data_IF_374313691192
#
_entry.id   IF_374313691192
#
_cell.length_a   1.000
_cell.length_b   1.000
_cell.length_c   1.000
_cell.angle_alpha   90.00
_cell.angle_beta   90.00
_cell.angle_gamma   90.00
#
_symmetry.space_group_name_H-M   'P 1'
#
loop_
_entity.id
_entity.type
_entity.pdbx_description
1 polymer ?
#
# COMPACT_ATOMS: atom_id res chain seq x y z
N UNK A 1 13.33 -39.48 2.42
CA UNK A 1 13.71 -38.09 2.52
C UNK A 1 13.45 -37.50 0.94
N UNK A 2 14.29 -38.24 0.03
CA UNK A 2 13.78 -37.45 -1.18
C UNK A 2 12.45 -37.39 -1.43
N UNK A 3 11.72 -38.23 -1.40
CA UNK A 3 9.84 -38.21 -1.72
C UNK A 3 9.46 -37.43 -0.91
N UNK A 4 9.85 -37.38 0.32
CA UNK A 4 9.47 -36.13 1.41
C UNK A 4 9.66 -34.71 0.84
N UNK A 5 10.56 -34.12 0.43
CA UNK A 5 11.13 -32.64 -0.06
C UNK A 5 10.35 -32.78 -1.01
N UNK A 6 10.38 -33.92 -2.09
CA UNK A 6 9.69 -33.47 -3.44
C UNK A 6 7.76 -33.29 -3.11
N UNK A 7 7.39 -33.89 -2.24
CA UNK A 7 6.04 -33.69 -2.29
C UNK A 7 5.69 -32.11 -1.46
N UNK A 8 6.68 -31.92 -0.81
CA UNK A 8 6.78 -30.75 -0.18
C UNK A 8 6.84 -28.94 -0.82
N UNK A 9 7.84 -29.30 -1.84
CA UNK A 9 8.66 -28.78 -2.91
C UNK A 9 7.16 -28.53 -3.62
N UNK A 10 6.69 -29.98 -4.22
CA UNK A 10 5.51 -29.59 -5.04
C UNK A 10 4.02 -28.99 -4.68
N UNK A 11 4.33 -29.51 -2.94
CA UNK A 11 3.05 -28.50 -2.89
C UNK A 11 3.10 -27.24 -2.54
N UNK A 12 4.80 -26.67 -2.28
CA UNK A 12 4.79 -24.86 -2.37
C UNK A 12 4.40 -24.27 -3.90
N UNK A 13 5.06 -25.07 -4.80
CA UNK A 13 4.97 -24.73 -6.06
C UNK A 13 3.27 -24.47 -6.47
N UNK A 14 2.63 -25.53 -5.71
CA UNK A 14 0.97 -25.53 -6.75
C UNK A 14 0.44 -24.59 -5.69
N UNK A 15 0.71 -24.37 -4.63
CA UNK A 15 0.46 -23.30 -3.60
C UNK A 15 0.65 -21.74 -4.47
N UNK A 16 2.24 -21.61 -4.50
CA UNK A 16 2.25 -20.31 -5.52
C UNK A 16 1.47 -20.44 -6.65
N UNK A 17 1.53 -21.42 -7.85
CA UNK A 17 0.72 -21.05 -8.97
C UNK A 17 -1.14 -20.75 -8.82
N UNK A 18 -1.16 -21.15 -7.42
CA UNK A 18 -2.78 -21.19 -7.47
C UNK A 18 -2.79 -19.47 -6.44
N UNK A 19 -1.61 -18.80 -5.59
CA UNK A 19 -1.80 -17.64 -5.38
C UNK A 19 -1.83 -16.57 -6.54
N UNK A 20 -0.78 -16.91 -7.51
CA UNK A 20 -0.69 -16.49 -8.67
C UNK A 20 -2.03 -16.33 -9.41
N UNK A 21 -2.50 -17.64 -10.25
CA UNK A 21 -3.69 -17.04 -10.93
C UNK A 21 -5.04 -16.51 -10.29
N UNK A 22 -4.84 -16.70 -8.50
CA UNK A 22 -5.56 -15.87 -7.76
C UNK A 22 -5.95 -14.31 -8.55
N UNK A 23 -4.37 -14.25 -7.56
CA UNK A 23 -4.17 -12.31 -7.87
C UNK A 23 -4.27 -11.94 -9.18
N UNK A 24 -4.32 -12.57 -10.12
CA UNK A 24 -4.44 -12.64 -11.80
C UNK A 24 -6.16 -12.58 -12.00
N UNK A 25 -6.83 -13.28 -11.46
CA UNK A 25 -8.33 -13.54 -11.48
C UNK A 25 -8.89 -12.58 -10.69
N UNK A 26 -8.52 -11.95 -9.37
CA UNK A 26 -8.84 -11.08 -8.67
C UNK A 26 -8.47 -9.79 -9.03
N UNK A 27 -7.29 -9.37 -9.64
CA UNK A 27 -7.26 -8.06 -10.60
C UNK A 27 -8.38 -7.92 -11.62
N UNK A 28 -8.63 -8.92 -12.25
CA UNK A 28 -9.58 -8.63 -13.25
C UNK A 28 -11.01 -8.67 -13.07
N UNK A 29 -11.49 -8.94 -11.57
CA UNK A 29 -12.52 -8.85 -11.17
C UNK A 29 -12.71 -8.25 -10.51
N UNK A 30 -11.76 -6.99 -9.93
CA UNK A 30 -12.01 -5.86 -9.50
C UNK A 30 -12.20 -4.48 -10.52
N UNK A 31 -11.83 -4.94 -11.74
CA UNK A 31 -12.44 -4.10 -12.62
C UNK A 31 -11.50 -3.81 -14.07
N UNK A 32 -11.79 -3.23 -15.05
CA UNK A 32 -10.80 -2.50 -16.19
C UNK A 32 -9.62 -1.74 -15.61
N UNK A 33 -9.19 -1.96 -15.72
CA UNK A 33 -7.38 -1.44 -15.19
C UNK A 33 -7.69 0.00 -15.93
N UNK A 34 -8.05 0.15 -17.26
CA UNK A 34 -7.64 0.96 -18.46
C UNK A 34 -8.50 1.95 -17.18
N UNK A 35 -9.73 1.74 -16.66
CA UNK A 35 -10.58 2.89 -16.64
C UNK A 35 -10.34 3.22 -14.89
N UNK A 36 -9.55 2.62 -14.37
CA UNK A 36 -8.98 3.08 -12.75
C UNK A 36 -7.81 4.06 -13.27
N UNK A 37 -7.11 4.20 -14.80
CA UNK A 37 -5.86 5.08 -15.14
C UNK A 37 -6.61 6.23 -15.41
N UNK A 38 -7.31 6.10 -16.49
CA UNK A 38 -7.83 7.15 -17.28
C UNK A 38 -8.89 7.89 -16.93
N UNK A 39 -8.86 9.34 -16.62
CA UNK A 39 -9.70 10.76 -16.52
C UNK A 39 -11.24 9.84 -16.77
N UNK A 40 -12.11 10.09 -16.11
CA UNK A 40 -13.36 9.52 -16.52
C UNK A 40 -13.88 10.21 -17.94
N UNK A 41 -13.41 10.96 -17.95
CA UNK A 41 -13.35 12.07 -19.76
C UNK A 41 -12.86 11.80 -20.98
N UNK A 42 -12.11 10.06 -20.83
CA UNK A 42 -11.21 9.87 -21.85
C UNK A 42 -11.87 9.65 -22.82
N UNK A 43 -11.47 9.64 -24.15
CA UNK A 43 -12.12 9.48 -25.47
C UNK A 43 -12.20 7.97 -25.75
N UNK A 44 -12.73 7.61 -26.16
CA UNK A 44 -12.83 5.80 -26.93
C UNK A 44 -11.67 5.39 -27.13
N UNK A 45 -11.25 6.14 -28.13
CA UNK A 45 -9.82 6.32 -29.11
C UNK A 45 -8.93 6.26 -27.53
N UNK A 46 -8.64 6.92 -26.66
CA UNK A 46 -7.33 6.75 -25.74
C UNK A 46 -7.60 5.49 -25.30
N UNK A 47 -8.84 5.05 -24.37
CA UNK A 47 -9.15 4.11 -24.04
C UNK A 47 -8.72 2.77 -24.72
N UNK A 48 -8.93 2.55 -25.79
CA UNK A 48 -8.79 1.58 -26.70
C UNK A 48 -7.33 1.89 -26.91
N UNK A 49 -6.47 2.84 -27.40
CA UNK A 49 -5.07 3.03 -27.01
C UNK A 49 -4.40 2.20 -25.98
N UNK A 50 -5.02 2.59 -24.71
CA UNK A 50 -4.36 1.94 -23.33
C UNK A 50 -4.60 0.49 -23.36
N UNK A 51 -5.50 0.24 -23.61
CA UNK A 51 -5.75 -1.20 -23.62
C UNK A 51 -4.84 -2.24 -24.23
N UNK A 52 -4.63 -1.72 -25.29
CA UNK A 52 -3.25 -2.23 -26.43
C UNK A 52 -1.98 -2.10 -25.83
N UNK A 53 -1.76 -0.94 -25.37
CA UNK A 53 -0.03 -0.63 -24.62
C UNK A 53 0.00 -1.63 -23.81
N UNK A 54 -1.22 -1.83 -22.63
CA UNK A 54 -1.36 -2.77 -21.61
C UNK A 54 -1.17 -4.28 -21.93
N UNK A 55 -1.39 -4.34 -22.85
CA UNK A 55 -1.58 -6.00 -23.38
C UNK A 55 -2.96 -6.60 -23.13
N UNK A 56 -3.97 -6.19 -23.23
CA UNK A 56 -5.16 -6.20 -22.47
C UNK A 56 -5.95 -6.86 -23.46
N UNK A 57 -5.70 -6.34 -25.02
CA UNK A 57 -6.18 -7.37 -26.10
C UNK A 57 -6.16 -8.52 -26.42
N UNK A 58 -5.19 -9.12 -25.94
CA UNK A 58 -5.31 -10.52 -25.95
C UNK A 58 -5.69 -11.36 -25.50
N UNK A 59 -5.87 -12.81 -25.86
CA UNK A 59 -6.78 -13.72 -24.51
C UNK A 59 -6.44 -14.19 -23.91
N UNK A 60 -7.48 -13.95 -22.57
CA UNK A 60 -7.35 -13.94 -20.76
C UNK A 60 -5.85 -15.09 -21.09
N UNK A 61 -5.98 -16.46 -21.81
CA UNK A 61 -5.12 -17.29 -21.01
C UNK A 61 -3.53 -17.09 -21.53
N UNK A 62 -3.07 -16.09 -22.49
CA UNK A 62 -2.23 -15.68 -22.82
C UNK A 62 -1.71 -14.84 -21.83
N UNK A 63 -2.29 -14.22 -21.43
CA UNK A 63 -1.82 -12.98 -20.47
C UNK A 63 -1.92 -13.09 -19.08
N UNK A 64 -2.11 -14.39 -18.35
CA UNK A 64 -1.98 -15.44 -17.67
C UNK A 64 -0.72 -15.81 -17.96
N UNK A 65 -0.40 -16.72 -19.18
CA UNK A 65 0.76 -17.34 -19.09
C UNK A 65 1.76 -16.16 -19.20
N UNK A 66 2.20 -15.46 -19.66
CA UNK A 66 2.81 -13.97 -19.83
C UNK A 66 3.48 -13.67 -17.91
N UNK A 67 2.33 -13.90 -17.54
CA UNK A 67 1.83 -13.31 -15.84
C UNK A 67 3.19 -14.58 -15.09
N UNK A 68 2.69 -15.66 -15.64
CA UNK A 68 3.12 -16.98 -14.96
C UNK A 68 4.53 -16.59 -15.27
N UNK A 69 5.14 -16.90 -16.44
CA UNK A 69 6.51 -16.42 -16.97
C UNK A 69 6.99 -15.44 -16.54
N UNK A 70 6.69 -14.55 -16.78
CA UNK A 70 7.04 -13.21 -15.90
C UNK A 70 7.93 -13.69 -14.20
N UNK A 71 6.69 -13.86 -13.69
CA UNK A 71 6.73 -14.13 -12.29
C UNK A 71 7.78 -15.25 -11.85
N UNK A 72 7.86 -16.43 -13.26
CA UNK A 72 8.94 -17.42 -13.08
C UNK A 72 10.38 -17.03 -13.04
N UNK A 73 10.69 -15.50 -14.05
CA UNK A 73 12.12 -14.85 -14.00
C UNK A 73 12.34 -13.09 -13.40
N UNK A 74 10.95 -13.14 -12.33
CA UNK A 74 11.12 -12.44 -11.12
C UNK A 74 10.77 -11.00 -11.25
N UNK A 75 9.86 -11.11 -13.09
CA UNK A 75 9.16 -10.03 -13.65
C UNK A 75 8.18 -9.58 -13.34
N UNK A 76 7.63 -8.90 -12.26
CA UNK A 76 6.13 -9.10 -11.82
C UNK A 76 5.36 -7.92 -12.69
N UNK A 77 5.70 -7.17 -13.77
CA UNK A 77 5.66 -6.21 -14.54
C UNK A 77 5.60 -4.80 -13.61
N UNK A 78 4.87 -3.69 -14.08
CA UNK A 78 4.82 -2.45 -14.19
C UNK A 78 3.56 -2.22 -13.05
N UNK A 79 2.97 -1.88 -11.78
CA UNK A 79 2.11 -1.08 -11.05
C UNK A 79 1.08 0.09 -12.07
N UNK A 80 0.26 -0.74 -12.49
CA UNK A 80 -0.66 0.32 -13.07
C UNK A 80 -1.23 1.26 -12.81
N UNK A 81 -0.74 1.85 -10.88
CA UNK A 81 -1.34 2.30 -10.35
C UNK A 81 -0.35 3.70 -9.88
N UNK A 82 0.57 3.21 -9.94
CA UNK A 82 2.03 4.15 -9.55
C UNK A 82 2.91 4.13 -11.03
N UNK A 83 2.98 3.66 -12.43
CA UNK A 83 3.46 3.84 -12.93
C UNK A 83 5.25 3.19 -12.88
N UNK A 84 5.36 2.93 -11.73
CA UNK A 84 6.43 2.11 -11.29
C UNK A 84 6.93 0.41 -11.17
N UNK A 85 8.21 -0.18 -11.19
CA UNK A 85 8.11 -1.85 -10.96
C UNK A 85 7.26 -2.49 -9.83
N UNK A 86 6.35 -3.27 -9.83
CA UNK A 86 5.70 -4.19 -8.75
C UNK A 86 6.71 -3.94 -8.02
N UNK A 87 7.49 -4.86 -8.33
CA UNK A 87 8.81 -5.74 -7.17
C UNK A 87 9.17 -4.78 -6.33
N UNK A 88 9.51 -2.88 -6.77
CA UNK A 88 10.38 -2.23 -6.34
C UNK A 88 9.06 -1.78 -5.63
N UNK A 89 8.03 -1.47 -5.35
CA UNK A 89 6.79 -0.84 -4.70
C UNK A 89 6.68 -2.38 -3.15
N UNK A 90 6.96 -3.15 -4.02
CA UNK A 90 7.41 -4.31 -2.42
C UNK A 90 8.54 -4.18 -2.03
N UNK A 91 9.48 -4.09 -2.71
CA UNK A 91 10.87 -4.07 -1.73
C UNK A 91 10.72 -3.04 -1.17
N UNK A 92 10.27 -1.61 -1.48
CA UNK A 92 10.37 -0.25 -0.67
C UNK A 92 9.43 -0.38 0.43
N UNK A 93 8.49 -1.60 0.58
CA UNK A 93 7.40 -1.69 1.61
C UNK A 93 8.26 -3.04 2.73
N UNK A 94 8.82 -3.73 2.10
CA UNK A 94 9.48 -4.94 3.18
C UNK A 94 9.90 -4.54 4.38
N UNK A 95 10.64 -3.48 4.61
CA UNK A 95 11.89 -3.19 5.45
C UNK A 95 10.67 -3.04 6.62
N UNK A 96 9.60 -1.75 6.81
CA UNK A 96 8.52 -1.43 7.63
C UNK A 96 7.64 -2.82 8.00
N UNK A 97 7.15 -3.87 7.03
CA UNK A 97 6.55 -4.77 7.27
C UNK A 97 7.76 -5.62 8.23
N UNK A 98 8.85 -5.55 8.11
CA UNK A 98 9.59 -6.17 9.19
C UNK A 98 10.46 -5.84 10.17
N UNK A 99 10.08 -4.58 10.41
CA UNK A 99 10.51 -3.71 11.63
C UNK A 99 8.96 -4.50 12.26
N UNK A 100 8.17 -3.99 11.82
CA UNK A 100 6.58 -4.02 12.63
C UNK A 100 6.41 -5.57 13.02
N UNK A 101 6.52 -6.75 11.73
CA UNK A 101 6.70 -7.95 12.50
C UNK A 101 7.85 -8.41 13.18
N UNK A 102 8.94 -7.51 13.62
CA UNK A 102 9.83 -8.76 14.43
C UNK A 102 9.50 -7.39 16.00
N UNK A 103 9.54 -6.38 15.93
CA UNK A 103 8.70 -5.48 17.37
C UNK A 103 7.65 -6.42 17.95
N UNK A 104 6.40 -6.59 16.92
CA UNK A 104 5.53 -7.70 17.26
C UNK A 104 5.47 -9.28 17.94
N UNK A 105 6.82 -9.65 17.21
CA UNK A 105 6.99 -10.85 17.59
C UNK A 105 7.87 -11.05 18.97
N UNK A 106 8.69 -9.60 18.84
CA UNK A 106 9.52 -9.62 20.32
C UNK A 106 8.70 -9.48 21.40
N UNK A 107 7.86 -8.35 21.43
CA UNK A 107 6.80 -8.00 22.47
C UNK A 107 6.00 -8.84 23.24
N UNK A 108 5.10 -9.64 21.92
CA UNK A 108 4.12 -11.02 21.57
C UNK A 108 4.99 -12.60 22.39
N UNK A 109 6.62 -12.40 22.49
CA UNK A 109 7.10 -13.33 22.42
C UNK A 109 7.19 -13.28 23.94
N UNK A 110 7.96 -11.78 24.74
CA UNK A 110 8.18 -11.29 26.06
C UNK A 110 6.99 -11.66 27.02
N UNK A 111 5.84 -10.88 26.27
CA UNK A 111 4.45 -10.90 27.10
C UNK A 111 4.11 -13.00 27.14
N UNK A 112 3.97 -13.46 25.91
CA UNK A 112 3.87 -15.21 26.16
C UNK A 112 4.79 -15.79 27.10
N UNK A 113 5.89 -15.23 27.24
CA UNK A 113 6.45 -16.30 27.85
C UNK A 113 6.74 -15.81 29.30
N UNK A 114 6.20 -14.12 29.53
CA UNK A 114 6.07 -13.88 30.78
C UNK A 114 4.83 -14.32 31.47
N UNK A 115 3.71 -14.46 30.57
CA UNK A 115 2.83 -14.90 31.64
C UNK A 115 2.56 -16.75 31.28
N UNK A 116 3.05 -17.39 30.40
CA UNK A 116 3.15 -18.56 30.88
C UNK A 116 4.21 -19.40 32.04
N UNK A 117 5.53 -18.19 32.50
CA UNK A 117 6.40 -18.55 33.90
C UNK A 117 5.60 -18.19 34.78
N UNK A 118 4.81 -16.71 34.63
CA UNK A 118 3.79 -16.70 35.75
C UNK A 118 2.66 -17.44 36.22
N UNK A 119 2.20 -18.06 35.29
CA UNK A 119 0.88 -19.03 35.65
C UNK A 119 1.76 -20.47 36.44
N UNK A 120 2.40 -21.12 35.67
CA UNK A 120 3.56 -21.92 36.47
C UNK A 120 3.77 -21.92 37.84
N UNK A 121 4.55 -20.92 37.79
CA UNK A 121 5.05 -20.36 39.35
C UNK A 121 4.26 -19.84 40.07
N UNK A 122 2.92 -19.19 39.71
CA UNK A 122 1.34 -18.85 40.60
C UNK A 122 0.95 -20.24 41.76
N UNK A 123 0.95 -21.23 41.03
CA UNK A 123 0.67 -22.78 42.06
C UNK A 123 -0.90 -22.22 41.56
N UNK A 124 -1.52 -21.64 41.79
CA UNK A 124 -3.15 -21.55 41.43
C UNK A 124 -3.87 -21.82 40.19
N UNK A 125 -4.95 -22.43 40.69
CA UNK A 125 -5.64 -22.99 39.47
C UNK A 125 -6.93 -22.05 38.80
N UNK A 126 -7.09 -20.98 39.61
CA UNK A 126 -7.69 -19.97 39.29
C UNK A 126 -6.98 -18.90 37.76
N UNK A 127 -5.41 -18.58 38.72
CA UNK A 127 -4.61 -18.34 37.72
C UNK A 127 -4.42 -18.69 36.24
N UNK A 128 -4.22 -20.04 36.46
CA UNK A 128 -4.08 -21.19 35.00
C UNK A 128 -5.67 -21.29 34.56
N UNK A 129 -6.84 -21.03 35.37
CA UNK A 129 -8.24 -21.26 34.28
C UNK A 129 -8.43 -19.35 33.72
N UNK A 130 -7.63 -19.04 34.15
CA UNK A 130 -8.08 -17.74 33.46
C UNK A 130 -7.20 -17.32 32.14
N UNK A 131 -5.93 -17.72 32.24
CA UNK A 131 -5.04 -17.52 31.03
C UNK A 131 -5.89 -18.63 30.39
N UNK A 132 -6.56 -19.79 30.18
CA UNK A 132 -6.79 -21.02 29.45
C UNK A 132 -8.31 -20.27 28.90
N UNK A 133 -8.93 -19.55 29.59
CA UNK A 133 -9.74 -18.51 29.43
C UNK A 133 -9.70 -17.76 28.28
N UNK A 134 -8.93 -16.90 28.65
CA UNK A 134 -8.39 -15.57 27.95
C UNK A 134 -8.03 -16.37 26.35
N UNK A 135 -7.00 -17.29 26.47
CA UNK A 135 -6.16 -17.88 25.72
C UNK A 135 -7.71 -17.84 24.33
N UNK A 136 -8.63 -19.18 25.02
CA UNK A 136 -9.78 -19.60 24.11
C UNK A 136 -10.52 -18.59 23.75
N UNK A 137 -10.89 -17.40 24.88
CA UNK A 137 -12.45 -16.44 24.01
C UNK A 137 -11.68 -15.62 22.57
N UNK A 138 -9.60 -15.82 23.02
CA UNK A 138 -9.28 -14.68 21.96
C UNK A 138 -9.39 -15.20 20.60
N UNK A 139 -9.73 -16.67 20.52
CA UNK A 139 -9.65 -17.42 19.26
C UNK A 139 -11.31 -17.76 18.94
N UNK A 140 -11.72 -17.46 20.01
CA UNK A 140 -13.46 -17.21 19.12
C UNK A 140 -13.98 -15.68 18.23
N UNK A 141 -12.93 -14.97 18.78
CA UNK A 141 -12.74 -13.41 17.70
C UNK A 141 -12.08 -13.56 16.96
N UNK A 142 -13.16 -13.17 15.52
CA UNK A 142 -12.07 -13.18 14.72
C UNK A 142 -10.90 -12.14 14.50
N UNK A 143 -10.23 -12.15 13.79
CA UNK A 143 -8.32 -11.40 14.14
C UNK A 143 -8.76 -9.87 13.59
N UNK A 144 -9.85 -9.47 12.72
CA UNK A 144 -10.28 -8.14 12.22
C UNK A 144 -10.73 -7.48 13.23
N UNK A 145 -12.11 -8.02 13.76
CA UNK A 145 -12.96 -7.78 14.88
C UNK A 145 -11.85 -7.27 15.90
N UNK A 146 -11.23 -8.75 16.51
CA UNK A 146 -10.24 -7.88 17.48
C UNK A 146 -9.04 -6.74 17.02
N UNK A 147 -8.88 -6.55 16.00
CA UNK A 147 -8.05 -5.14 15.85
C UNK A 147 -8.63 -4.15 15.90
N UNK A 148 -9.89 -4.11 15.78
CA UNK A 148 -11.10 -2.95 15.14
C UNK A 148 -11.09 -2.76 16.78
N UNK A 149 -11.49 -3.71 17.92
CA UNK A 149 -12.00 -3.22 19.27
C UNK A 149 -10.46 -2.60 19.97
N UNK A 150 -9.44 -3.00 19.42
CA UNK A 150 -7.91 -2.33 20.10
C UNK A 150 -7.86 -0.64 19.23
N UNK A 151 -8.14 -0.86 18.33
CA UNK A 151 -8.35 0.24 18.06
C UNK A 151 -9.53 1.61 18.30
N UNK A 152 -10.55 1.10 18.49
CA UNK A 152 -11.40 1.61 19.34
C UNK A 152 -11.26 2.30 20.90
N UNK A 153 -10.28 1.33 21.60
CA UNK A 153 -9.94 1.05 22.93
C UNK A 153 -8.87 1.89 23.02
N UNK A 154 -8.26 1.81 22.02
CA UNK A 154 -6.50 2.56 22.28
C UNK A 154 -6.45 4.04 21.75
N UNK A 155 -7.38 4.44 20.49
CA UNK A 155 -6.91 5.41 19.86
C UNK A 155 -8.66 6.45 19.91
N UNK A 156 -9.50 6.03 20.21
CA UNK A 156 -10.61 6.51 20.94
C UNK A 156 -11.24 6.82 22.53
N UNK A 157 -10.43 5.75 23.42
CA UNK A 157 -10.90 6.27 24.42
C UNK A 157 -9.89 6.62 25.71
N UNK A 158 -8.87 5.92 25.08
CA UNK A 158 -7.16 6.58 25.78
C UNK A 158 -6.89 7.64 24.89
N UNK A 159 -6.84 7.77 23.81
CA UNK A 159 -6.26 8.88 23.07
C UNK A 159 -4.30 8.90 22.59
N UNK A 160 -4.19 7.01 23.35
CA UNK A 160 -3.03 7.03 22.92
C UNK A 160 -2.04 7.23 21.59
N UNK A 161 -2.98 6.37 20.70
CA UNK A 161 -2.06 6.99 19.60
C UNK A 161 -2.88 7.11 18.45
N UNK A 162 -2.44 7.89 17.44
CA UNK A 162 -2.15 9.15 16.71
C UNK A 162 -3.35 7.90 15.43
N UNK A 163 -4.77 8.32 15.13
CA UNK A 163 -5.50 7.34 14.36
C UNK A 163 -4.76 6.41 12.74
N UNK A 164 -3.85 7.99 12.51
CA UNK A 164 -2.93 7.87 11.12
C UNK A 164 -1.75 8.54 11.87
N UNK A 165 -0.58 7.93 11.66
CA UNK A 165 0.66 8.40 11.78
C UNK A 165 0.91 8.26 10.19
N UNK A 166 0.48 9.52 9.58
CA UNK A 166 0.85 10.14 8.54
C UNK A 166 2.53 10.54 8.47
N UNK A 167 3.50 9.74 8.41
CA UNK A 167 5.52 9.90 8.56
C UNK A 167 5.45 11.39 7.97
N UNK A 168 5.57 12.29 8.03
CA UNK A 168 6.16 13.69 8.08
C UNK A 168 6.47 13.24 6.92
N UNK A 169 6.51 13.43 5.71
CA UNK A 169 7.32 13.43 4.56
C UNK A 169 8.09 14.54 4.61
N UNK A 170 9.92 14.96 4.54
CA UNK A 170 10.40 15.76 4.92
C UNK A 170 9.94 16.25 2.84
N UNK A 171 9.31 16.54 2.83
CA UNK A 171 8.74 17.44 1.66
C UNK A 171 7.70 18.69 1.30
N UNK A 172 7.91 19.59 1.51
CA UNK A 172 6.91 20.70 1.23
C UNK A 172 5.64 21.07 2.08
N UNK A 173 5.80 22.04 2.78
CA UNK A 173 4.99 22.84 3.20
C UNK A 173 4.34 23.21 1.44
N UNK A 174 3.36 23.18 1.54
CA UNK A 174 2.18 23.98 0.38
C UNK A 174 1.74 24.46 1.19
N UNK A 175 1.56 25.96 1.69
CA UNK A 175 0.58 26.94 2.28
C UNK A 175 -0.82 26.78 0.59
N UNK A 176 -1.72 25.73 1.83
CA UNK A 176 -2.91 25.81 0.63
C UNK A 176 -3.92 27.27 0.51
N UNK A 177 -2.88 28.60 0.58
CA UNK A 177 -3.89 29.95 0.95
C UNK A 177 -3.39 31.14 -0.33
N UNK A 178 -2.57 30.37 -1.39
CA UNK A 178 -2.74 31.18 -2.44
C UNK A 178 -2.99 30.43 -4.44
N UNK A 179 -4.09 30.23 -4.32
CA UNK A 179 -4.51 30.50 -5.56
C UNK A 179 -4.99 31.47 -6.16
N UNK A 180 -4.01 31.67 -7.28
CA UNK A 180 -4.38 33.07 -7.96
C UNK A 180 -5.51 32.95 -8.39
N UNK A 181 -6.71 34.51 -8.50
CA UNK A 181 -7.87 33.96 -9.23
C UNK A 181 -7.56 33.50 -10.56
N UNK A 182 -8.03 33.13 -11.16
CA UNK A 182 -7.89 32.27 -12.90
C UNK A 182 -8.64 33.95 -13.41
N UNK A 183 -7.52 34.14 -13.82
CA UNK A 183 -8.28 35.31 -14.74
C UNK A 183 -8.99 34.11 -16.39
N UNK A 184 -10.22 34.25 -16.19
CA UNK A 184 -11.02 33.39 -17.39
C UNK A 184 -10.43 34.81 -18.62
N UNK A 185 -9.89 34.14 -19.81
CA UNK A 185 -10.09 35.37 -21.05
C UNK A 185 -11.49 35.44 -21.26
N UNK A 186 -11.63 36.13 -21.33
CA UNK A 186 -12.75 37.00 -21.78
C UNK A 186 -12.31 37.62 -23.19
N UNK A 187 -12.68 37.26 -24.24
CA UNK A 187 -12.65 37.46 -26.02
C UNK A 187 -13.76 38.71 -26.10
N UNK A 188 -13.08 39.30 -26.37
CA UNK A 188 -13.78 40.94 -27.33
C UNK A 188 -12.61 41.82 -27.91
N UNK A 189 -12.32 42.17 -28.92
CA UNK A 189 -12.88 43.46 -29.66
C UNK A 189 -10.88 44.39 -29.74
N UNK A 190 -10.55 44.25 -30.66
CA UNK A 190 -9.95 45.59 -31.42
C UNK A 190 -9.18 46.73 -30.48
N UNK A 191 -8.22 47.09 -32.17
CA UNK A 191 -7.57 47.98 -31.82
C UNK A 191 -6.16 48.48 -31.70
N UNK A 192 -5.22 48.38 -32.38
CA UNK A 192 -3.89 49.66 -32.58
C UNK A 192 -3.31 49.77 -31.51
N UNK A 193 -2.23 49.81 -32.19
CA UNK A 193 -0.68 50.15 -32.14
C UNK A 193 0.69 49.43 -30.58
N UNK A 194 1.76 49.75 -31.15
CA UNK A 194 3.08 49.18 -30.56
C UNK A 194 4.05 50.21 -29.48
N UNK A 195 4.74 49.74 -28.71
CA UNK A 195 5.97 49.73 -28.04
C UNK A 195 6.38 49.39 -26.83
N UNK A 196 7.73 49.06 -26.76
CA UNK A 196 8.04 47.96 -25.75
C UNK A 196 8.40 48.77 -24.23
N UNK A 197 9.07 47.95 -23.11
CA UNK A 197 9.77 47.94 -22.10
C UNK A 197 8.97 48.11 -21.08
N UNK A 198 10.36 47.46 -19.90
CA UNK A 198 9.41 47.70 -18.44
C UNK A 198 9.03 46.57 -17.86
N UNK A 199 9.49 45.56 -17.41
CA UNK A 199 10.01 44.97 -15.64
C UNK A 199 9.41 44.49 -15.41
N UNK A 200 9.51 43.52 -14.23
CA UNK A 200 10.81 43.30 -13.31
C UNK A 200 11.16 41.79 -13.47
N UNK A 201 12.01 40.62 -13.66
CA UNK A 201 12.92 40.11 -12.93
C UNK A 201 13.28 39.89 -11.17
N UNK A 202 12.56 39.68 -10.50
CA UNK A 202 12.80 39.63 -9.26
C UNK A 202 13.47 38.34 -9.02
N UNK A 203 14.43 38.23 -8.43
CA UNK A 203 15.51 37.65 -8.14
C UNK A 203 15.03 36.48 -6.96
N UNK A 204 15.64 35.36 -6.93
CA UNK A 204 15.06 35.09 -5.59
C UNK A 204 16.49 34.19 -4.46
N UNK A 205 16.31 35.68 -3.38
CA UNK A 205 17.57 36.01 -2.72
C UNK A 205 17.54 34.54 -1.63
N UNK A 206 18.82 33.58 -2.11
CA UNK A 206 19.45 33.20 -1.37
C UNK A 206 19.99 33.67 0.21
N UNK A 207 19.17 33.18 1.20
CA UNK A 207 19.66 33.38 2.72
C UNK A 207 20.49 32.28 3.26
N UNK A 208 22.12 32.26 3.38
CA UNK A 208 23.18 31.85 4.21
C UNK A 208 22.98 31.68 5.88
N UNK A 209 22.87 30.98 6.14
CA UNK A 209 22.84 30.65 7.71
C UNK A 209 24.33 31.55 8.27
N UNK A 210 24.05 31.79 9.25
CA UNK A 210 25.48 32.45 10.35
C UNK A 210 25.39 31.93 11.87
N UNK A 211 25.83 31.31 12.28
CA UNK A 211 26.40 31.45 13.97
C UNK A 211 25.52 30.67 14.71
#
# INVERSE_FOLDING_TARGET
MPRYIASRAARAVATLVAVLVAAFVLARLSGDPVRLLLPPEATPEQVEAARASLGLDRPVLQQLLDFLLGAARGDFGTSVRQGTSALGVVLERLPFTLELALVSFVLGLVIAVGLAVWGELSGSPAVRGAMLWIATARQAVPPYLFGILLILVFAVWWGCCPRSAARPTPATSCPSSRWPPSRSPSTSGSSTDPSPAAATRTTCARRSPRA
#
